data_IF_657377809822
#
_entry.id   IF_657377809822
#
_cell.length_a   1.000
_cell.length_b   1.000
_cell.length_c   1.000
_cell.angle_alpha   90.00
_cell.angle_beta   90.00
_cell.angle_gamma   90.00
#
_symmetry.space_group_name_H-M   'P 1'
#
loop_
_entity.id
_entity.type
_entity.pdbx_description
1 polymer ?
#
# COMPACT_ATOMS: atom_id res chain seq x y z
N UNK A 1 18.14 2.27 14.99
CA UNK A 1 17.28 2.37 16.22
C UNK A 1 16.31 2.50 15.22
N UNK A 2 15.38 0.97 14.97
CA UNK A 2 14.05 1.33 14.04
C UNK A 2 13.07 1.67 14.64
N UNK A 3 13.06 2.92 13.90
CA UNK A 3 11.44 3.96 13.97
C UNK A 3 10.05 3.26 14.32
N UNK A 4 9.32 3.55 15.20
CA UNK A 4 8.38 2.78 15.22
C UNK A 4 7.30 2.46 14.67
N UNK A 5 6.80 1.09 14.53
CA UNK A 5 5.94 0.76 12.89
C UNK A 5 4.51 1.04 13.79
N UNK A 6 4.33 2.33 14.35
CA UNK A 6 3.19 2.61 15.22
C UNK A 6 2.07 3.58 14.06
N UNK A 7 2.96 3.50 13.11
CA UNK A 7 2.46 4.99 12.33
C UNK A 7 2.07 4.13 10.65
N UNK A 8 2.30 3.03 10.95
CA UNK A 8 2.10 1.99 9.21
C UNK A 8 0.79 1.06 10.05
N UNK A 9 -0.50 1.41 9.34
CA UNK A 9 -1.41 0.85 9.46
C UNK A 9 -1.61 -0.94 8.27
N UNK A 10 -2.20 -1.41 9.04
CA UNK A 10 -2.36 -3.16 8.72
C UNK A 10 -2.31 -3.13 7.40
N UNK A 11 -2.97 -2.13 6.53
CA UNK A 11 -3.47 -2.04 4.87
C UNK A 11 -2.11 -1.60 4.40
N UNK A 12 -0.69 -0.50 4.49
CA UNK A 12 0.31 -0.32 4.78
C UNK A 12 1.35 -1.45 4.55
N UNK A 13 0.74 -2.58 5.69
CA UNK A 13 1.86 -3.08 5.72
C UNK A 13 1.72 -4.60 4.97
N UNK A 14 0.40 -5.05 4.50
CA UNK A 14 0.02 -6.02 3.76
C UNK A 14 0.53 -4.92 2.36
N UNK A 15 0.52 -3.71 2.16
CA UNK A 15 1.14 -3.37 0.81
C UNK A 15 2.84 -3.12 0.57
N UNK A 16 3.28 -3.35 2.12
CA UNK A 16 4.92 -3.46 1.96
C UNK A 16 5.31 -5.15 1.87
N UNK A 17 4.27 -5.78 1.99
CA UNK A 17 4.43 -7.31 2.33
C UNK A 17 4.34 -8.09 0.63
N UNK A 18 3.49 -7.50 -0.27
CA UNK A 18 3.12 -7.83 -1.42
C UNK A 18 4.55 -7.06 -2.15
N UNK A 19 4.56 -5.89 -2.01
CA UNK A 19 5.72 -5.42 -2.93
C UNK A 19 7.09 -6.17 -2.14
N UNK A 20 7.26 -6.42 -1.06
CA UNK A 20 8.59 -7.45 -0.65
C UNK A 20 8.58 -9.08 -1.63
N UNK A 21 7.20 -9.44 -1.80
CA UNK A 21 6.90 -11.05 -2.20
C UNK A 21 7.27 -10.67 -4.08
N UNK A 22 6.66 -9.93 -4.05
CA UNK A 22 6.43 -9.96 -5.87
C UNK A 22 6.97 -8.42 -6.52
N UNK A 23 7.88 -8.12 -5.48
CA UNK A 23 8.27 -6.68 -6.36
C UNK A 23 7.19 -5.61 -6.70
N UNK A 24 7.42 -5.71 -8.25
CA UNK A 24 6.52 -4.47 -8.62
C UNK A 24 5.06 -4.80 -8.51
N UNK A 25 4.15 -3.73 -7.66
CA UNK A 25 2.76 -4.16 -7.72
C UNK A 25 1.90 -2.94 -8.28
N UNK A 26 0.85 -3.50 -8.99
CA UNK A 26 0.44 -1.76 -9.38
C UNK A 26 -0.87 -1.88 -8.12
N UNK A 27 -1.37 -0.36 -7.84
CA UNK A 27 -2.74 0.28 -6.79
C UNK A 27 -3.48 -1.18 -7.19
N UNK A 28 -4.14 -1.16 -8.55
CA UNK A 28 -5.22 -2.15 -8.22
C UNK A 28 -5.12 -3.70 -7.66
N UNK A 29 -3.60 -4.28 -8.32
CA UNK A 29 -3.55 -5.51 -7.69
C UNK A 29 -3.33 -5.54 -6.25
N UNK A 30 -2.86 -4.52 -5.91
CA UNK A 30 -2.47 -3.74 -4.15
C UNK A 30 -4.13 -3.95 -3.60
N UNK A 31 -5.11 -2.99 -4.18
CA UNK A 31 -6.51 -3.36 -3.86
C UNK A 31 -7.07 -4.75 -4.01
N UNK A 32 -6.78 -5.26 -5.09
CA UNK A 32 -7.55 -6.75 -5.47
C UNK A 32 -7.01 -7.26 -3.83
N UNK A 33 -5.83 -7.90 -3.91
CA UNK A 33 -5.14 -8.28 -2.23
C UNK A 33 -5.81 -7.98 -1.17
N UNK A 34 -6.11 -6.61 -0.87
CA UNK A 34 -6.03 -6.43 0.49
C UNK A 34 -7.54 -5.72 0.49
N UNK A 35 -8.55 -5.80 -0.46
CA UNK A 35 -10.06 -5.99 -0.34
C UNK A 35 -10.36 -6.51 -1.75
N UNK A 36 -9.89 -8.20 -1.48
CA UNK A 36 -10.91 -8.94 -2.81
C UNK A 36 -12.50 -8.69 -3.06
N UNK A 37 -12.67 -8.33 -3.84
CA UNK A 37 -14.18 -7.70 -5.14
C UNK A 37 -14.30 -6.43 -4.05
N UNK A 38 -13.67 -5.28 -3.77
CA UNK A 38 -13.28 -4.43 -3.06
C UNK A 38 -13.43 -3.57 -5.03
N UNK A 39 -14.89 -2.66 -4.77
CA UNK A 39 -15.12 -1.73 -5.17
C UNK A 39 -14.36 -0.13 -5.47
N UNK A 40 -14.56 0.81 -6.28
CA UNK A 40 -14.55 2.31 -6.15
C UNK A 40 -13.43 2.52 -5.14
N UNK A 41 -14.61 2.51 -3.66
CA UNK A 41 -14.06 3.24 -2.79
C UNK A 41 -13.07 2.47 -2.02
N UNK A 42 -12.91 1.21 -2.19
CA UNK A 42 -11.61 0.54 -1.24
C UNK A 42 -10.23 1.13 -2.42
N UNK A 43 -10.50 0.95 -3.68
CA UNK A 43 -9.40 1.23 -4.35
C UNK A 43 -9.24 3.03 -3.90
N UNK A 44 -10.33 4.20 -4.08
CA UNK A 44 -9.72 5.47 -3.32
C UNK A 44 -8.92 5.35 -2.42
N UNK A 45 -9.60 4.48 -1.57
CA UNK A 45 -8.84 4.56 0.18
C UNK A 45 -7.52 3.91 -0.29
N UNK A 46 -6.76 2.81 -0.65
CA UNK A 46 -5.81 2.44 -0.83
C UNK A 46 -5.00 3.41 -2.04
N UNK A 47 -5.52 4.26 -2.67
CA UNK A 47 -4.56 5.58 -3.54
C UNK A 47 -4.38 6.38 -2.64
N UNK A 48 -5.08 6.52 -1.29
CA UNK A 48 -4.82 7.83 -0.47
C UNK A 48 -3.77 7.17 0.26
N UNK A 49 -3.54 5.93 0.63
CA UNK A 49 -2.97 5.21 1.76
C UNK A 49 -1.72 5.12 0.82
N UNK A 50 -1.49 4.95 -0.02
CA UNK A 50 -0.11 5.46 -1.17
C UNK A 50 0.77 6.15 -1.16
N UNK A 51 -0.55 7.84 -1.28
CA UNK A 51 -0.37 8.71 -1.81
C UNK A 51 0.82 9.31 -0.06
N UNK A 52 -0.11 8.97 1.12
CA UNK A 52 0.80 9.14 2.51
C UNK A 52 2.16 8.49 2.58
N UNK A 53 1.75 7.08 2.30
CA UNK A 53 3.36 6.31 2.10
C UNK A 53 4.70 7.01 1.20
N UNK A 54 3.99 7.48 -0.42
CA UNK A 54 5.04 7.96 -1.16
C UNK A 54 5.23 9.40 -0.26
N UNK A 55 4.26 10.18 0.02
CA UNK A 55 4.75 11.04 0.83
C UNK A 55 5.97 11.24 1.76
N UNK A 56 5.85 10.07 2.60
CA UNK A 56 6.84 9.05 3.70
C UNK A 56 8.45 8.60 3.12
N UNK A 57 8.16 8.54 1.97
CA UNK A 57 8.96 7.62 0.96
C UNK A 57 9.30 6.09 1.48
N UNK A 58 8.34 5.36 1.76
CA UNK A 58 8.17 4.07 1.95
C UNK A 58 7.90 3.29 0.83
N UNK A 59 7.32 4.17 -0.23
CA UNK A 59 6.76 3.29 -1.65
C UNK A 59 7.09 4.25 -2.35
N UNK A 60 8.01 3.63 -3.84
CA UNK A 60 8.20 4.68 -4.88
C UNK A 60 7.43 3.67 -5.93
N UNK A 61 6.46 5.02 -6.53
CA UNK A 61 5.45 4.74 -7.96
C UNK A 61 6.92 5.19 -9.21
N UNK A 62 6.42 3.99 -9.85
CA UNK A 62 7.09 3.85 -11.05
C UNK A 62 5.88 4.22 -12.25
N UNK A 63 6.29 5.48 -12.88
CA UNK A 63 5.11 5.74 -13.83
C UNK A 63 5.59 5.71 -15.00
#
# INVERSE_FOLDING_TARGET
MGRPARDITEAELAVLRILWDRGMATIRQLTDVLYPGGGAAQYATVQKLLDRMEAKEFVRRDR
#
